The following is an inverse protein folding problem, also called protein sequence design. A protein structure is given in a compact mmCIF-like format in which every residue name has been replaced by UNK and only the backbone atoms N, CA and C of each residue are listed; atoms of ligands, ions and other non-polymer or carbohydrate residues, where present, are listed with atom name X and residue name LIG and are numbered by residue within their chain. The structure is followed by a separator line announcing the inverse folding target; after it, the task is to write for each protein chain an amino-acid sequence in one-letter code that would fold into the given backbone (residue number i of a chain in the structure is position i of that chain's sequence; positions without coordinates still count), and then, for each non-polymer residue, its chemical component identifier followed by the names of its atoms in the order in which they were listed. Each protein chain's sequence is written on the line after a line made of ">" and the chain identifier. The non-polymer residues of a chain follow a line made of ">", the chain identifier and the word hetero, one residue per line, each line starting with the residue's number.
data_IF_617712883597
#
_entry.id   IF_617712883597
#
_cell.length_a   1.000
_cell.length_b   1.000
_cell.length_c   1.000
_cell.angle_alpha   90.00
_cell.angle_beta   90.00
_cell.angle_gamma   90.00
#
_symmetry.space_group_name_H-M   'P 1'
#
loop_
_entity.id
_entity.type
_entity.pdbx_description
1 polymer ?
#
# COMPACT_ATOMS: atom_id res chain seq x y z
N UNK A 1 87.82 -0.50 -26.33
CA UNK A 1 86.90 -0.27 -27.82
C UNK A 1 85.55 -1.41 -27.42
N UNK A 2 84.35 -0.88 -28.07
CA UNK A 2 83.34 -1.38 -27.26
C UNK A 2 82.48 -2.60 -28.26
N UNK A 3 81.87 -3.59 -27.30
CA UNK A 3 81.00 -4.27 -28.44
C UNK A 3 79.54 -4.28 -27.06
N UNK A 4 78.76 -3.69 -28.15
CA UNK A 4 77.21 -3.73 -28.23
C UNK A 4 76.25 -4.09 -27.34
N UNK A 5 75.55 -3.79 -26.30
CA UNK A 5 74.68 -3.74 -25.95
C UNK A 5 73.04 -4.02 -26.69
N UNK A 6 72.68 -4.86 -26.48
CA UNK A 6 71.17 -4.64 -27.57
C UNK A 6 69.89 -4.07 -26.52
N UNK A 7 69.09 -2.92 -26.82
CA UNK A 7 67.87 -2.60 -26.60
C UNK A 7 66.63 -3.59 -26.59
N UNK A 8 66.43 -3.66 -25.28
CA UNK A 8 65.16 -4.62 -25.55
C UNK A 8 63.96 -3.19 -24.85
N UNK A 9 62.81 -2.56 -25.22
CA UNK A 9 61.99 -1.89 -25.29
C UNK A 9 61.18 -2.38 -24.11
N UNK A 10 61.01 -2.68 -23.06
CA UNK A 10 60.09 -2.81 -22.13
C UNK A 10 58.65 -1.23 -22.33
N UNK A 11 57.62 -1.66 -22.98
CA UNK A 11 56.11 -1.38 -23.16
C UNK A 11 55.46 -0.82 -21.86
N UNK A 12 55.72 0.26 -21.21
CA UNK A 12 54.56 0.30 -20.24
C UNK A 12 53.23 0.82 -20.52
N UNK A 13 52.55 -0.46 -19.80
CA UNK A 13 51.22 0.26 -20.18
C UNK A 13 50.73 1.14 -18.77
N UNK A 14 50.82 2.50 -19.17
CA UNK A 14 49.97 3.36 -18.03
C UNK A 14 48.25 3.21 -17.85
N UNK A 15 47.97 1.99 -16.88
CA UNK A 15 47.16 2.11 -16.24
C UNK A 15 46.26 3.38 -15.60
N UNK A 16 45.39 4.15 -16.71
CA UNK A 16 44.65 5.37 -15.80
C UNK A 16 43.87 4.85 -15.02
N UNK A 17 44.26 4.71 -13.59
CA UNK A 17 43.26 4.64 -13.23
C UNK A 17 42.29 6.08 -12.55
N UNK A 18 41.39 6.30 -13.17
CA UNK A 18 39.72 7.31 -13.17
C UNK A 18 39.56 6.88 -11.66
N UNK A 19 39.72 8.09 -10.54
CA UNK A 19 38.86 8.39 -9.48
C UNK A 19 37.52 8.70 -9.76
N UNK A 20 36.52 7.81 -10.17
CA UNK A 20 35.34 8.25 -9.77
C UNK A 20 34.77 8.67 -8.96
N UNK A 21 34.66 9.24 -8.61
CA UNK A 21 33.70 10.43 -7.17
C UNK A 21 32.59 9.74 -7.80
N UNK A 22 31.67 9.19 -7.09
CA UNK A 22 30.49 9.55 -6.89
C UNK A 22 29.75 10.08 -6.86
N UNK A 23 29.38 10.95 -8.00
CA UNK A 23 28.07 12.03 -8.21
C UNK A 23 27.21 12.02 -7.18
N UNK A 24 27.34 11.72 -6.28
CA UNK A 24 25.81 11.80 -5.38
C UNK A 24 25.40 13.21 -6.20
N UNK A 25 23.87 12.82 -6.45
CA UNK A 25 23.16 13.98 -7.04
C UNK A 25 22.68 14.17 -5.65
N UNK A 26 23.56 15.66 -5.35
CA UNK A 26 22.77 16.25 -4.28
C UNK A 26 21.39 16.55 -4.44
N UNK A 27 20.67 15.97 -3.38
CA UNK A 27 19.21 16.16 -3.02
C UNK A 27 19.66 17.86 -3.18
N UNK A 28 18.59 18.80 -3.48
CA UNK A 28 18.26 20.20 -3.20
C UNK A 28 19.07 20.60 -1.92
N UNK A 29 19.43 21.17 -1.45
CA UNK A 29 19.97 21.44 0.30
C UNK A 29 18.94 22.38 1.11
N UNK A 30 17.85 22.76 0.08
CA UNK A 30 16.77 23.96 0.31
C UNK A 30 15.52 23.75 0.48
N UNK A 31 15.37 22.71 1.56
CA UNK A 31 14.36 23.62 2.43
C UNK A 31 14.10 22.73 3.82
N UNK A 32 15.12 22.39 4.59
CA UNK A 32 14.94 22.01 5.76
C UNK A 32 13.50 22.82 6.34
N UNK A 33 13.01 22.15 7.57
CA UNK A 33 12.09 22.85 8.08
C UNK A 33 12.35 22.56 9.75
N UNK A 34 12.14 23.23 10.56
CA UNK A 34 12.08 22.85 12.16
C UNK A 34 11.02 23.22 12.43
N UNK A 35 9.68 22.07 13.13
CA UNK A 35 8.78 22.27 14.02
C UNK A 35 9.29 22.14 15.95
N UNK A 36 8.85 23.27 16.12
CA UNK A 36 9.48 23.84 17.55
C UNK A 36 8.23 23.60 18.22
N UNK A 37 8.11 23.55 19.74
CA UNK A 37 7.60 23.57 20.71
C UNK A 37 6.08 22.27 21.03
N UNK A 38 6.38 21.66 20.05
CA UNK A 38 5.34 20.17 19.73
C UNK A 38 5.81 19.18 20.96
N UNK A 39 4.61 18.82 21.33
CA UNK A 39 4.18 17.74 21.62
C UNK A 39 4.29 16.12 21.14
N UNK A 40 5.18 15.53 21.07
CA UNK A 40 5.56 14.33 20.00
C UNK A 40 4.62 13.07 20.43
N UNK A 41 3.78 13.03 19.63
CA UNK A 41 3.31 11.15 20.15
C UNK A 41 3.98 10.47 18.62
N UNK A 42 4.66 9.73 18.78
CA UNK A 42 5.55 9.11 17.41
C UNK A 42 4.66 7.64 17.24
N UNK A 43 3.45 7.33 17.58
CA UNK A 43 2.94 6.49 17.34
C UNK A 43 3.21 4.98 17.60
N UNK A 44 4.43 5.25 18.30
CA UNK A 44 4.84 3.62 19.11
C UNK A 44 4.03 3.31 20.71
N UNK A 45 2.87 3.95 20.80
CA UNK A 45 2.13 3.62 22.21
C UNK A 45 2.67 4.12 23.48
N UNK A 46 4.19 5.20 23.38
CA UNK A 46 4.96 5.43 24.68
C UNK A 46 4.48 6.55 25.21
N UNK A 47 4.92 7.21 25.87
CA UNK A 47 4.68 8.49 26.37
C UNK A 47 4.87 9.23 25.79
N UNK A 48 4.63 10.61 25.36
CA UNK A 48 4.55 11.75 24.49
C UNK A 48 5.78 12.37 25.63
N UNK A 49 6.71 12.87 24.22
CA UNK A 49 7.79 13.94 24.76
C UNK A 49 7.88 15.27 24.14
N UNK A 50 8.23 16.52 24.37
CA UNK A 50 8.48 17.68 24.47
C UNK A 50 9.41 18.29 23.68
N UNK A 51 9.91 18.03 21.98
CA UNK A 51 10.62 18.18 21.95
C UNK A 51 10.49 19.00 20.26
N UNK A 52 11.74 19.34 19.75
CA UNK A 52 11.74 19.84 18.11
C UNK A 52 11.48 18.51 17.07
N UNK A 53 10.82 18.54 15.44
CA UNK A 53 11.54 17.84 14.61
C UNK A 53 11.83 18.73 13.70
N UNK A 54 13.18 18.02 13.12
CA UNK A 54 13.64 18.34 12.03
C UNK A 54 12.91 17.98 10.65
N UNK A 55 12.64 18.00 9.87
CA UNK A 55 12.61 17.56 8.39
C UNK A 55 13.31 17.69 7.48
N UNK A 56 13.78 17.56 6.55
CA UNK A 56 14.96 17.85 5.46
C UNK A 56 14.02 16.65 4.13
N UNK A 57 13.59 17.49 3.26
CA UNK A 57 12.76 16.81 1.86
C UNK A 57 11.92 16.12 2.78
N UNK A 58 12.07 14.73 2.15
CA UNK A 58 10.86 13.60 2.38
C UNK A 58 10.64 12.91 3.46
N UNK A 59 12.40 13.85 4.73
CA UNK A 59 12.80 12.70 5.80
C UNK A 59 12.48 13.19 6.63
N UNK A 60 12.33 12.76 8.33
CA UNK A 60 12.46 12.90 9.82
C UNK A 60 13.83 12.97 9.55
N UNK A 61 14.89 14.07 9.80
CA UNK A 61 15.78 14.07 10.27
C UNK A 61 16.68 14.09 11.03
N UNK A 62 16.35 14.86 12.39
CA UNK A 62 16.47 14.82 13.66
C UNK A 62 15.23 15.08 14.68
N UNK A 63 15.25 14.91 15.94
CA UNK A 63 14.67 14.86 16.98
C UNK A 63 14.68 15.30 18.36
N UNK A 64 14.95 16.00 18.99
CA UNK A 64 15.04 16.91 20.57
C UNK A 64 14.91 18.22 20.86
N UNK A 65 15.80 18.89 21.72
CA UNK A 65 16.00 19.88 21.53
C UNK A 65 16.65 20.59 20.76
N UNK A 66 16.15 21.08 19.70
CA UNK A 66 16.99 21.59 18.22
C UNK A 66 16.79 23.21 18.15
N UNK A 67 17.51 23.87 17.63
CA UNK A 67 17.79 25.33 17.26
C UNK A 67 17.76 25.37 15.92
N UNK A 68 17.25 26.35 15.47
CA UNK A 68 16.95 26.53 13.72
C UNK A 68 18.65 26.72 13.62
N UNK A 69 18.48 26.49 12.38
CA UNK A 69 19.80 26.39 11.04
C UNK A 69 19.87 27.94 10.49
N UNK A 70 20.51 28.42 10.16
CA UNK A 70 20.61 29.86 9.46
C UNK A 70 19.16 29.70 7.75
N UNK A 71 18.36 30.51 7.98
CA UNK A 71 17.21 30.88 7.20
C UNK A 71 16.44 29.24 6.96
N UNK A 72 16.07 28.39 7.93
CA UNK A 72 15.46 27.65 8.34
C UNK A 72 14.25 27.86 8.20
N UNK A 73 13.39 27.37 7.88
CA UNK A 73 11.95 28.02 8.40
C UNK A 73 11.63 27.21 9.27
N UNK A 74 10.88 27.97 10.60
CA UNK A 74 10.45 27.23 11.58
C UNK A 74 9.25 27.77 11.70
N UNK A 75 8.60 26.35 12.24
CA UNK A 75 7.06 26.33 12.44
C UNK A 75 6.77 25.96 14.10
N UNK A 76 6.08 26.95 15.03
CA UNK A 76 6.05 26.53 15.88
C UNK A 76 3.94 25.91 16.23
N UNK A 77 4.93 24.90 16.98
CA UNK A 77 3.74 24.32 16.94
C UNK A 77 2.54 24.67 18.25
N UNK A 78 3.20 25.53 19.17
CA UNK A 78 2.15 26.14 20.27
C UNK A 78 2.06 25.23 21.00
N UNK A 79 2.42 24.31 21.51
CA UNK A 79 2.33 23.00 22.57
C UNK A 79 1.19 22.00 22.08
N UNK A 80 0.80 22.26 20.88
CA UNK A 80 -0.08 21.32 19.89
C UNK A 80 0.65 19.73 19.70
N UNK A 81 -0.08 18.72 19.54
CA UNK A 81 0.77 17.46 19.49
C UNK A 81 0.92 17.45 17.76
N UNK A 82 2.09 16.94 18.18
CA UNK A 82 2.90 16.66 16.36
C UNK A 82 2.72 14.91 16.49
N UNK A 83 1.83 14.17 15.70
CA UNK A 83 2.10 12.87 15.42
C UNK A 83 2.57 12.50 13.85
N UNK A 84 2.79 11.34 13.82
CA UNK A 84 2.45 10.55 12.14
C UNK A 84 1.67 11.23 12.06
N UNK A 85 0.99 11.69 10.40
CA UNK A 85 0.21 11.68 9.70
C UNK A 85 -0.98 10.12 9.70
N UNK A 86 -2.46 10.50 9.55
CA UNK A 86 -2.86 9.16 9.66
C UNK A 86 -3.14 8.27 8.30
N UNK A 87 -3.04 7.03 8.90
CA UNK A 87 -3.35 6.12 7.56
C UNK A 87 -4.79 5.71 7.88
N UNK A 88 -5.47 5.93 7.07
CA UNK A 88 -6.79 5.22 6.49
C UNK A 88 -6.85 3.92 6.00
N UNK A 89 -6.90 3.08 6.57
CA UNK A 89 -6.62 2.05 6.40
C UNK A 89 -7.98 1.10 5.66
N UNK A 90 -8.93 2.03 5.12
CA UNK A 90 -9.96 1.32 4.43
C UNK A 90 -10.59 2.73 3.59
N UNK A 91 -10.33 3.05 2.66
CA UNK A 91 -10.81 3.75 1.00
C UNK A 91 -11.71 3.60 -0.06
N UNK A 92 -12.54 4.40 -0.28
CA UNK A 92 -12.82 4.14 -1.94
C UNK A 92 -12.77 5.02 -2.54
N UNK A 93 -11.67 6.34 -2.32
CA UNK A 93 -11.48 7.52 -3.10
C UNK A 93 -10.78 7.10 -4.19
N UNK A 94 -10.29 5.85 -4.72
CA UNK A 94 -9.79 5.21 -5.94
C UNK A 94 -11.07 5.44 -7.03
N UNK A 95 -12.03 5.92 -6.86
CA UNK A 95 -13.41 5.97 -7.67
C UNK A 95 -13.08 7.37 -7.97
N UNK A 96 -12.69 8.16 -7.71
CA UNK A 96 -12.28 9.75 -7.26
C UNK A 96 -11.43 10.63 -7.57
N UNK A 97 -10.27 9.81 -7.43
CA UNK A 97 -8.95 10.67 -6.79
C UNK A 97 -8.26 11.58 -7.56
N UNK A 98 -8.60 10.74 -9.07
CA UNK A 98 -8.34 11.93 -10.07
C UNK A 98 -8.59 12.67 -10.63
N UNK A 99 -10.31 12.92 -9.86
CA UNK A 99 -11.49 14.04 -10.12
C UNK A 99 -10.99 15.30 -8.95
N UNK A 100 -10.42 14.89 -7.51
CA UNK A 100 -10.48 15.32 -6.52
C UNK A 100 -8.90 15.20 -5.82
N UNK A 101 -7.97 15.54 -6.76
CA UNK A 101 -6.10 15.37 -6.41
C UNK A 101 -5.60 16.25 -5.42
N UNK A 102 -6.06 16.96 -4.47
CA UNK A 102 -6.07 17.70 -3.53
C UNK A 102 -6.55 16.91 -2.17
N UNK A 103 -7.60 15.80 -2.76
CA UNK A 103 -7.95 14.86 -1.57
C UNK A 103 -8.47 16.05 -0.41
N UNK A 104 -9.23 16.34 -0.60
CA UNK A 104 -9.95 17.84 0.88
C UNK A 104 -10.32 17.19 1.75
N UNK A 105 -11.38 16.07 2.12
CA UNK A 105 -11.92 14.97 2.77
C UNK A 105 -10.92 14.00 3.67
N UNK A 106 -9.65 13.90 2.95
CA UNK A 106 -8.55 13.19 3.69
C UNK A 106 -7.68 14.19 4.63
N UNK A 107 -7.49 14.62 3.81
CA UNK A 107 -6.16 16.17 4.16
C UNK A 107 -6.76 16.89 5.60
N UNK A 108 -7.60 17.08 5.47
CA UNK A 108 -8.87 18.02 6.19
C UNK A 108 -8.67 17.39 7.70
N UNK A 109 -8.56 15.85 7.41
CA UNK A 109 -8.69 15.09 9.12
C UNK A 109 -7.30 14.91 9.67
N UNK A 110 -6.16 15.29 8.69
CA UNK A 110 -4.73 14.72 9.08
C UNK A 110 -4.16 13.33 8.14
N UNK A 111 -5.27 13.14 7.32
CA UNK A 111 -4.92 11.36 6.94
C UNK A 111 -3.90 11.91 5.63
N UNK A 112 -2.75 11.15 5.62
CA UNK A 112 -1.52 11.24 4.76
C UNK A 112 -1.39 9.63 3.79
N UNK A 113 -2.49 8.86 4.35
CA UNK A 113 -2.04 7.72 3.26
C UNK A 113 -3.71 7.09 3.51
N UNK A 114 -3.95 7.05 2.46
CA UNK A 114 -5.13 5.90 2.41
C UNK A 114 -4.91 4.50 1.37
N UNK A 115 -5.57 3.45 1.81
CA UNK A 115 -5.38 1.97 1.29
C UNK A 115 -6.55 1.87 0.87
N UNK A 116 -6.80 1.80 -0.73
CA UNK A 116 -7.64 1.86 -1.16
C UNK A 116 -7.80 -0.31 -2.22
N UNK A 117 -8.66 -0.01 -3.27
CA UNK A 117 -8.94 -2.10 -3.43
C UNK A 117 -9.63 -2.42 -2.51
N UNK A 118 -10.34 -1.55 -1.28
CA UNK A 118 -10.88 -2.36 -0.61
C UNK A 118 -12.59 -2.97 -1.21
N UNK A 119 -12.82 -4.37 -0.03
CA UNK A 119 -14.45 -4.83 -0.45
C UNK A 119 -14.42 -5.44 -1.84
N UNK A 120 -13.09 -5.64 -2.67
CA UNK A 120 -13.28 -6.57 -4.04
C UNK A 120 -13.71 -5.96 -5.02
N UNK A 121 -12.97 -4.53 -4.65
CA UNK A 121 -13.16 -4.16 -5.97
C UNK A 121 -12.00 -3.01 -6.07
N UNK A 122 -11.22 -3.21 -7.37
CA UNK A 122 -10.00 -2.71 -7.71
C UNK A 122 -9.83 -2.71 -9.48
N UNK A 123 -9.43 -1.43 -9.75
CA UNK A 123 -8.52 -1.63 -11.25
C UNK A 123 -7.45 -2.35 -11.38
N UNK A 124 -7.95 -3.30 -12.69
CA UNK A 124 -6.90 -4.47 -12.87
C UNK A 124 -6.92 -4.37 -14.33
N UNK A 125 -5.76 -4.51 -14.46
CA UNK A 125 -4.26 -4.92 -13.86
C UNK A 125 -3.65 -3.31 -13.33
N UNK A 126 -3.79 -3.87 -11.89
CA UNK A 126 -3.31 -1.95 -11.16
C UNK A 126 -2.08 -1.60 -11.35
N UNK A 127 -1.47 -2.09 -12.03
CA UNK A 127 -0.56 -1.09 -12.99
C UNK A 127 -1.07 0.40 -13.57
N UNK A 128 -1.87 -0.09 -14.16
CA UNK A 128 -3.24 1.06 -14.90
C UNK A 128 -3.24 1.96 -14.04
N UNK A 129 -3.72 1.79 -12.66
CA UNK A 129 -4.26 2.83 -11.63
C UNK A 129 -2.66 3.18 -11.25
N UNK A 130 -1.65 2.38 -11.03
CA UNK A 130 -0.18 3.08 -10.34
C UNK A 130 0.33 4.25 -11.76
N UNK A 131 0.21 3.54 -13.05
CA UNK A 131 0.73 4.67 -13.77
C UNK A 131 0.15 5.87 -13.84
N UNK A 132 -1.51 5.72 -13.78
CA UNK A 132 -2.29 7.46 -13.49
C UNK A 132 -1.87 8.03 -12.42
N UNK A 133 -1.19 7.09 -11.24
CA UNK A 133 -1.05 7.90 -10.15
C UNK A 133 0.11 8.56 -10.57
N UNK A 134 1.46 8.10 -11.09
CA UNK A 134 2.73 8.62 -11.29
C UNK A 134 2.55 9.49 -12.27
N UNK A 135 1.60 9.65 -13.00
CA UNK A 135 1.29 11.18 -13.90
C UNK A 135 0.95 11.80 -13.73
N UNK A 136 -0.25 11.78 -12.62
CA UNK A 136 -0.93 12.55 -11.97
C UNK A 136 -1.21 12.27 -10.32
N UNK A 137 0.26 12.97 -9.81
CA UNK A 137 0.42 12.94 -8.56
C UNK A 137 -0.94 13.70 -7.47
N UNK A 138 -1.33 13.02 -6.55
CA UNK A 138 -2.14 13.48 -5.62
C UNK A 138 -1.52 13.89 -4.59
N UNK A 139 -2.31 14.14 -3.24
CA UNK A 139 -1.53 15.35 -2.38
C UNK A 139 -1.51 14.29 -0.75
N UNK A 140 -2.12 12.82 -1.28
CA UNK A 140 -1.66 11.83 -0.17
C UNK A 140 -1.04 11.02 -1.01
N UNK A 141 -0.54 9.93 0.24
CA UNK A 141 -0.08 8.46 0.01
C UNK A 141 -1.14 7.45 -0.48
N UNK A 142 -0.85 6.34 -1.30
CA UNK A 142 -1.76 5.37 -1.69
C UNK A 142 -1.34 4.05 -2.05
N UNK A 143 -1.97 3.32 -1.16
CA UNK A 143 -1.47 1.78 -1.07
C UNK A 143 -2.89 1.04 -1.57
N UNK A 144 -2.62 -0.16 -2.67
CA UNK A 144 -3.94 -0.55 -3.18
C UNK A 144 -3.76 -2.39 -2.66
N UNK A 145 -4.71 -3.05 -2.58
CA UNK A 145 -5.24 -4.35 -2.64
C UNK A 145 -5.57 -4.64 -4.03
N UNK A 146 -5.56 -5.67 -4.41
CA UNK A 146 -5.97 -6.18 -5.78
C UNK A 146 -7.56 -7.07 -5.35
N UNK A 147 -8.72 -6.53 -6.41
CA UNK A 147 -9.91 -6.65 -5.76
C UNK A 147 -10.75 -8.04 -6.35
N UNK A 148 -10.76 -9.00 -5.17
CA UNK A 148 -11.33 -10.40 -6.19
C UNK A 148 -12.51 -10.43 -6.52
N UNK A 149 -13.28 -9.16 -6.42
CA UNK A 149 -14.93 -8.94 -7.41
C UNK A 149 -14.64 -7.85 -8.75
N UNK A 150 -13.61 -7.79 -8.92
CA UNK A 150 -13.17 -7.13 -9.98
C UNK A 150 -12.17 -8.27 -10.60
N UNK A 151 -11.68 -8.90 -10.07
CA UNK A 151 -11.16 -10.82 -11.03
C UNK A 151 -11.97 -11.91 -11.41
N UNK A 152 -13.22 -11.87 -10.73
CA UNK A 152 -14.55 -12.50 -11.08
C UNK A 152 -15.02 -11.82 -12.29
N UNK A 153 -14.87 -10.16 -12.39
CA UNK A 153 -15.97 -9.61 -13.57
C UNK A 153 -15.20 -9.73 -14.38
N UNK A 154 -13.76 -9.64 -14.62
CA UNK A 154 -13.34 -9.93 -15.72
C UNK A 154 -13.03 -11.31 -16.21
N UNK A 155 -12.89 -11.89 -15.23
CA UNK A 155 -12.80 -13.87 -16.27
C UNK A 155 -14.54 -14.09 -16.29
N UNK A 156 -15.09 -14.18 -15.27
CA UNK A 156 -16.49 -14.37 -15.35
C UNK A 156 -17.34 -13.92 -16.45
N UNK A 157 -17.31 -12.79 -16.85
CA UNK A 157 -18.33 -11.41 -17.40
C UNK A 157 -19.91 -11.88 -16.41
N UNK A 158 -20.23 -12.25 -17.46
CA UNK A 158 -22.26 -11.97 -17.22
C UNK A 158 -22.43 -13.34 -16.26
N UNK A 159 -21.46 -13.90 -16.72
CA UNK A 159 -21.60 -15.64 -15.72
C UNK A 159 -21.28 -15.85 -14.31
N UNK A 160 -21.56 -14.81 -13.52
CA UNK A 160 -20.58 -14.87 -12.54
C UNK A 160 -21.58 -15.53 -10.69
N UNK A 161 -22.29 -15.57 -11.47
CA UNK A 161 -23.58 -16.01 -10.53
C UNK A 161 -23.82 -17.39 -10.47
N UNK A 162 -22.71 -18.21 -10.31
CA UNK A 162 -22.48 -19.52 -9.62
C UNK A 162 -20.93 -19.99 -9.27
N UNK A 163 -20.86 -20.82 -8.73
CA UNK A 163 -19.25 -20.98 -8.32
C UNK A 163 -18.32 -21.24 -9.71
N UNK A 164 -16.75 -20.56 -9.68
CA UNK A 164 -15.90 -20.36 -10.69
C UNK A 164 -15.64 -21.83 -10.96
N UNK A 165 -15.20 -22.40 -12.01
CA UNK A 165 -14.66 -23.52 -12.94
C UNK A 165 -13.09 -23.35 -12.55
N UNK A 166 -12.22 -24.94 -12.42
CA UNK A 166 -10.83 -24.39 -12.11
C UNK A 166 -10.49 -23.61 -13.06
N UNK A 167 -10.88 -23.39 -14.69
CA UNK A 167 -10.35 -22.48 -15.96
C UNK A 167 -10.25 -21.03 -15.21
N UNK A 168 -11.38 -20.97 -14.63
CA UNK A 168 -11.52 -20.00 -14.03
C UNK A 168 -10.90 -18.95 -12.99
N UNK A 169 -10.50 -19.81 -11.93
CA UNK A 169 -9.76 -19.81 -10.82
C UNK A 169 -8.55 -19.50 -11.15
N UNK A 170 -7.94 -20.07 -12.22
CA UNK A 170 -6.45 -19.88 -12.81
C UNK A 170 -6.48 -18.59 -13.31
N UNK A 171 -7.30 -18.04 -14.49
CA UNK A 171 -7.11 -16.96 -14.81
C UNK A 171 -7.56 -15.91 -13.66
N UNK A 172 -8.08 -15.80 -12.87
CA UNK A 172 -8.40 -15.27 -11.80
C UNK A 172 -6.35 -14.94 -10.93
N UNK A 173 -6.19 -16.10 -10.63
CA UNK A 173 -4.32 -16.69 -10.25
C UNK A 173 -3.48 -15.61 -11.02
N UNK A 174 -3.91 -15.85 -12.24
CA UNK A 174 -3.33 -15.12 -13.11
C UNK A 174 -3.32 -13.94 -12.87
N UNK A 175 -4.15 -13.23 -12.99
CA UNK A 175 -4.65 -11.57 -13.12
C UNK A 175 -3.70 -11.21 -11.75
N UNK A 176 -4.22 -12.17 -10.47
CA UNK A 176 -3.57 -11.92 -9.21
C UNK A 176 -2.09 -11.48 -8.82
N UNK A 177 -1.75 -12.58 -9.58
CA UNK A 177 -0.21 -12.87 -9.52
C UNK A 177 0.33 -11.32 -10.58
N UNK A 178 -0.36 -11.05 -11.16
CA UNK A 178 0.48 -9.44 -12.09
C UNK A 178 0.14 -8.54 -11.18
N UNK A 179 -1.05 -8.27 -10.99
CA UNK A 179 -1.58 -7.29 -9.36
C UNK A 179 -0.46 -7.41 -8.30
N UNK A 180 -0.12 -8.58 -7.43
CA UNK A 180 0.95 -8.69 -6.87
C UNK A 180 2.74 -8.10 -6.81
N UNK A 181 2.87 -8.69 -8.29
CA UNK A 181 3.86 -8.04 -9.08
C UNK A 181 3.88 -6.82 -8.98
N UNK A 182 2.59 -6.14 -9.44
CA UNK A 182 2.56 -4.36 -9.80
C UNK A 182 2.76 -3.78 -8.61
N UNK A 183 2.79 -4.48 -7.55
CA UNK A 183 2.51 -3.83 -5.69
C UNK A 183 1.46 -3.98 -4.53
N UNK A 184 0.37 -4.62 -5.17
CA UNK A 184 -0.85 -4.44 -4.60
C UNK A 184 -0.50 -4.88 -3.19
N UNK A 185 -1.05 -4.90 -2.03
CA UNK A 185 -0.75 -5.63 -0.53
C UNK A 185 -1.42 -6.99 -0.48
N UNK A 186 -1.87 -7.41 -1.24
CA UNK A 186 -2.54 -8.56 -1.26
C UNK A 186 -3.83 -8.78 -1.67
N UNK A 187 -5.07 -9.28 -1.30
CA UNK A 187 -6.41 -9.39 -1.82
C UNK A 187 -7.44 -9.23 -1.15
N UNK A 188 -8.13 -8.36 -1.38
CA UNK A 188 -9.93 -7.96 -1.02
C UNK A 188 -10.62 -8.41 -1.21
N UNK A 189 -11.58 -8.93 -0.71
CA UNK A 189 -12.90 -9.50 -1.17
C UNK A 189 -14.53 -8.91 -0.68
N UNK A 190 -15.32 -8.95 -1.43
CA UNK A 190 -16.70 -8.54 -1.08
C UNK A 190 -17.59 -9.27 -1.02
N UNK A 191 -17.80 -10.45 -0.61
CA UNK A 191 -18.49 -11.40 -0.56
C UNK A 191 -20.27 -11.29 -0.26
N UNK A 192 -20.37 -10.07 0.41
CA UNK A 192 -21.55 -9.83 0.72
C UNK A 192 -22.20 -9.40 -0.59
N UNK A 193 -21.50 -8.92 -2.08
CA UNK A 193 -21.25 -8.18 -3.42
C UNK A 193 -21.45 -8.95 -4.65
N UNK A 194 -22.38 -8.76 -5.56
CA UNK A 194 -22.12 -9.21 -7.00
C UNK A 194 -20.68 -9.39 -7.02
N UNK A 195 -19.98 -9.61 -7.81
CA UNK A 195 -19.92 -10.79 -8.48
C UNK A 195 -19.90 -12.03 -7.40
N UNK A 196 -18.72 -11.40 -5.91
CA UNK A 196 -18.24 -12.26 -5.18
C UNK A 196 -19.13 -13.11 -3.78
N UNK A 197 -20.50 -12.52 -3.96
CA UNK A 197 -21.55 -13.43 -3.47
C UNK A 197 -21.61 -14.55 -3.67
N UNK A 198 -21.40 -15.02 -5.20
CA UNK A 198 -21.62 -16.79 -5.72
C UNK A 198 -20.19 -17.57 -5.25
N UNK A 199 -19.13 -16.20 -5.03
CA UNK A 199 -17.76 -17.16 -4.70
C UNK A 199 -18.16 -18.27 -3.20
N UNK A 200 -17.01 -19.64 -4.03
CA UNK A 200 -16.85 -20.52 -3.06
C UNK A 200 -15.82 -20.26 -1.76
N UNK A 201 -15.69 -20.47 -0.59
CA UNK A 201 -14.67 -20.51 0.24
C UNK A 201 -13.35 -20.88 0.02
N UNK A 202 -13.50 -21.80 -1.00
CA UNK A 202 -12.29 -22.73 -1.64
C UNK A 202 -11.57 -21.74 -2.66
N UNK A 203 -12.53 -21.00 -3.42
CA UNK A 203 -11.77 -20.20 -4.48
C UNK A 203 -11.21 -19.25 -4.12
N UNK A 204 -11.70 -18.64 -2.76
CA UNK A 204 -10.87 -17.40 -1.92
C UNK A 204 -9.46 -18.38 -1.37
N UNK A 205 -9.54 -19.43 -0.69
CA UNK A 205 -8.49 -19.74 -0.19
C UNK A 205 -7.09 -20.53 -1.27
N UNK A 206 -7.83 -20.36 -2.48
CA UNK A 206 -6.91 -20.78 -3.60
C UNK A 206 -6.23 -19.94 -4.45
N UNK A 207 -6.66 -18.60 -4.29
CA UNK A 207 -6.41 -17.39 -4.92
C UNK A 207 -5.26 -16.68 -3.39
N UNK A 208 -5.43 -16.93 -2.00
CA UNK A 208 -4.56 -16.35 -1.29
C UNK A 208 -3.39 -16.88 -1.04
N UNK A 209 -3.28 -18.48 -1.57
CA UNK A 209 -2.25 -18.88 -1.97
C UNK A 209 -0.91 -18.25 -2.54
N UNK A 210 -1.29 -17.85 -4.02
CA UNK A 210 -0.70 -16.97 -4.51
C UNK A 210 -0.45 -15.43 -3.84
N UNK A 211 -0.91 -15.21 -3.31
CA UNK A 211 -0.93 -13.91 -1.95
C UNK A 211 0.04 -14.19 -1.03
N UNK A 212 0.26 -15.51 -0.39
CA UNK A 212 1.24 -15.87 0.61
C UNK A 212 2.83 -16.14 -0.33
N UNK A 213 2.63 -16.42 -1.55
CA UNK A 213 3.94 -16.27 -2.13
C UNK A 213 4.90 -15.09 -2.00
N UNK A 214 3.95 -13.76 -1.83
CA UNK A 214 4.55 -12.53 -1.81
C UNK A 214 3.93 -11.54 -0.55
N UNK A 215 4.13 -12.69 0.43
CA UNK A 215 3.94 -12.28 2.17
C UNK A 215 2.72 -11.10 1.88
N UNK A 216 1.98 -11.24 1.42
CA UNK A 216 1.17 -10.12 1.51
C UNK A 216 -0.10 -10.33 2.17
N UNK A 217 -1.28 -9.74 2.07
CA UNK A 217 -2.33 -9.58 3.35
C UNK A 217 -3.43 -9.85 2.64
N UNK A 218 -4.27 -10.35 3.68
CA UNK A 218 -6.23 -10.80 3.23
C UNK A 218 -6.70 -9.34 4.29
N UNK A 219 -8.24 -9.16 3.29
CA UNK A 219 -8.70 -8.51 3.46
C UNK A 219 -10.61 -8.54 3.07
N UNK A 220 -11.48 -8.61 4.13
CA UNK A 220 -12.80 -8.52 3.77
C UNK A 220 -13.81 -7.72 4.18
N UNK A 221 -14.47 -7.42 3.37
CA UNK A 221 -16.27 -7.56 3.30
C UNK A 221 -16.98 -8.75 3.68
N UNK A 222 -17.12 -9.11 4.87
CA UNK A 222 -17.58 -9.93 4.85
C UNK A 222 -18.96 -10.36 4.00
N UNK A 223 -19.60 -11.92 3.96
CA UNK A 223 -20.70 -12.43 3.30
C UNK A 223 -21.80 -11.57 3.92
N UNK A 224 -21.64 -11.77 5.54
CA UNK A 224 -22.41 -10.96 5.85
C UNK A 224 -22.37 -9.99 7.13
N UNK A 225 -23.09 -8.96 7.32
CA UNK A 225 -22.81 -8.29 8.60
C UNK A 225 -24.16 -8.48 9.43
N UNK A 226 -24.76 -8.40 9.18
CA UNK A 226 -26.67 -8.63 9.93
C UNK A 226 -26.70 -10.52 10.51
N UNK A 227 -27.95 -10.93 10.15
CA UNK A 227 -28.66 -12.12 10.56
C UNK A 227 -27.68 -13.20 10.47
N UNK A 228 -27.04 -13.40 9.33
CA UNK A 228 -25.56 -14.34 8.90
C UNK A 228 -24.21 -13.89 9.61
N UNK A 229 -24.12 -13.01 10.31
CA UNK A 229 -22.96 -12.68 10.91
C UNK A 229 -21.90 -13.90 11.69
N UNK A 230 -22.72 -14.56 11.94
CA UNK A 230 -21.73 -15.57 12.89
C UNK A 230 -21.13 -16.48 11.63
N UNK A 231 -22.03 -17.11 10.71
CA UNK A 231 -21.50 -17.91 9.86
C UNK A 231 -20.49 -17.08 8.83
N UNK A 232 -20.69 -15.88 8.94
CA UNK A 232 -19.49 -14.80 8.16
C UNK A 232 -18.06 -14.77 8.42
N UNK A 233 -18.30 -14.44 9.97
CA UNK A 233 -17.39 -14.90 10.62
C UNK A 233 -16.32 -16.01 10.50
N UNK A 234 -17.38 -17.59 10.98
CA UNK A 234 -16.68 -18.71 10.54
C UNK A 234 -16.30 -19.12 9.38
N UNK A 235 -16.66 -18.54 8.12
CA UNK A 235 -15.71 -18.33 6.80
C UNK A 235 -14.81 -17.79 6.97
N UNK A 236 -14.71 -16.41 7.42
CA UNK A 236 -13.60 -15.53 7.70
C UNK A 236 -12.42 -15.85 8.20
N UNK A 237 -12.73 -16.71 9.40
CA UNK A 237 -11.81 -17.33 10.86
C UNK A 237 -11.32 -18.28 10.08
N UNK A 238 -12.13 -19.52 9.10
CA UNK A 238 -11.33 -20.70 8.34
C UNK A 238 -10.35 -20.24 6.93
N UNK A 239 -10.56 -18.93 6.29
CA UNK A 239 -9.88 -18.92 5.70
C UNK A 239 -8.48 -18.30 5.70
N UNK A 240 -8.25 -17.83 7.18
CA UNK A 240 -7.47 -16.73 8.03
C UNK A 240 -6.64 -18.43 8.65
N UNK A 241 -7.13 -19.16 8.99
CA UNK A 241 -6.95 -20.34 9.41
C UNK A 241 -6.01 -21.31 8.45
N UNK A 242 -6.61 -21.40 7.29
CA UNK A 242 -6.23 -22.54 5.98
C UNK A 242 -4.96 -21.36 5.53
N UNK A 243 -4.69 -20.05 5.28
CA UNK A 243 -4.11 -19.44 4.66
C UNK A 243 -2.81 -19.09 5.54
N UNK A 244 -3.12 -18.43 6.30
CA UNK A 244 -2.46 -18.30 7.45
C UNK A 244 -1.63 -17.07 7.32
N UNK A 245 -1.99 -16.15 6.47
CA UNK A 245 -2.31 -14.91 6.11
C UNK A 245 -2.94 -13.74 7.56
N UNK A 246 -1.60 -12.66 7.78
CA UNK A 246 -2.44 -11.23 8.25
C UNK A 246 -3.59 -11.15 7.65
N UNK A 247 -4.89 -11.42 8.19
CA UNK A 247 -5.82 -11.02 8.00
C UNK A 247 -6.77 -9.89 9.08
N UNK A 248 -7.19 -9.00 8.23
CA UNK A 248 -8.35 -7.88 8.11
C UNK A 248 -10.22 -8.07 8.14
N UNK A 249 -10.76 -7.91 9.50
CA UNK A 249 -12.08 -7.65 8.72
C UNK A 249 -12.89 -6.32 8.72
N UNK A 250 -12.74 -5.71 7.21
CA UNK A 250 -13.43 -4.61 7.04
C UNK A 250 -14.77 -4.05 7.92
N UNK A 251 -14.07 -2.58 8.15
CA UNK A 251 -15.28 -2.14 8.88
C UNK A 251 -16.26 -2.71 9.69
N UNK A 252 -15.78 -3.85 10.92
CA UNK A 252 -16.59 -4.70 11.58
C UNK A 252 -18.13 -4.39 12.07
N UNK A 253 -19.33 -4.51 11.71
CA UNK A 253 -20.12 -3.74 12.35
C UNK A 253 -21.54 -4.99 12.90
N UNK A 254 -22.72 -4.64 13.39
CA UNK A 254 -23.95 -5.62 13.58
C UNK A 254 -24.97 -4.81 12.84
N UNK A 255 -24.90 -4.89 11.66
CA UNK A 255 -26.30 -3.98 11.05
C UNK A 255 -28.00 -5.04 11.05
N UNK A 256 -28.42 -3.76 11.64
CA UNK A 256 -29.83 -4.74 11.56
C UNK A 256 -31.13 -5.17 10.53
N UNK A 257 -30.36 -5.96 9.55
CA UNK A 257 -31.65 -6.66 8.33
C UNK A 257 -32.12 -5.61 7.92
N UNK A 258 -30.82 -5.23 6.84
CA UNK A 258 -30.83 -4.06 5.77
C UNK A 258 -31.36 -4.94 4.26
N UNK A 259 -31.36 -6.18 4.21
CA UNK A 259 -31.73 -7.00 3.20
C UNK A 259 -32.32 -8.21 3.47
N UNK A 260 -33.72 -8.00 2.95
CA UNK A 260 -34.07 -8.99 3.42
C UNK A 260 -34.83 -9.84 2.09
N UNK A 261 -33.14 -10.37 1.52
CA UNK A 261 -33.40 -11.45 0.35
C UNK A 261 -33.03 -12.53 0.30
N UNK A 262 -33.69 -13.85 0.02
CA UNK A 262 -33.55 -15.24 0.67
C UNK A 262 -31.85 -15.23 -0.39
N UNK A 263 -31.34 -16.02 0.83
CA UNK A 263 -30.30 -16.62 0.85
C UNK A 263 -30.59 -18.34 0.29
N UNK A 264 -30.19 -18.72 -0.35
CA UNK A 264 -30.27 -20.25 -0.53
C UNK A 264 -29.25 -21.06 0.59
N UNK A 265 -29.29 -22.19 1.31
CA UNK A 265 -28.70 -22.74 2.41
C UNK A 265 -28.34 -23.89 1.34
#
# INVERSE_FOLDING_TARGET
>A
MPLKTKKFAILTILALAGLMVPFYLSADERSSFLIINAKIIDGSGGPSRFESVRVNGNQIQELGQLKPLSGETTVDAAGLILSPGFIDTHSHMDNHIFEMPDALSAVSQGITTIVVGMDGGSEVPLSNFFRKLENNPVAINIAAYSGHNSLRSITMGKDYKRPSTEMEIRSMEDLLKQDMEDGALGLSTGLEYDPGLYSETDEIVDLLKIVSDYKGRYTSHMRSEDIYLEAALDEFIEISRRTKLPSQISHISLQKGVYGGNHPG
#
